data_IF_563038472470
#
_entry.id   IF_563038472470
#
_cell.length_a   1.000
_cell.length_b   1.000
_cell.length_c   1.000
_cell.angle_alpha   90.00
_cell.angle_beta   90.00
_cell.angle_gamma   90.00
#
_symmetry.space_group_name_H-M   'P 1'
#
loop_
_entity.id
_entity.type
_entity.pdbx_description
1 polymer ?
#
# COMPACT_ATOMS: atom_id res chain seq x y z
N UNK A 1 -2.04 28.60 -25.98
CA UNK A 1 -0.90 28.75 -24.93
C UNK A 1 -1.69 29.21 -23.92
N UNK A 2 -2.62 30.19 -23.53
CA UNK A 2 -3.66 30.16 -22.09
C UNK A 2 -4.49 29.13 -21.85
N UNK A 3 -4.82 27.60 -22.51
CA UNK A 3 -5.27 26.57 -22.19
C UNK A 3 -4.86 25.60 -21.61
N UNK A 4 -3.22 26.22 -21.94
CA UNK A 4 -2.06 25.23 -20.99
C UNK A 4 -1.65 25.73 -19.75
N UNK A 5 -2.47 26.63 -19.89
CA UNK A 5 -1.67 27.60 -18.29
C UNK A 5 -2.73 27.51 -17.16
N UNK A 6 -4.44 27.45 -17.71
CA UNK A 6 -5.49 27.15 -16.96
C UNK A 6 -5.03 25.60 -16.43
N UNK A 7 -5.15 24.44 -17.16
CA UNK A 7 -5.01 23.37 -17.17
C UNK A 7 -4.22 23.09 -16.37
N UNK A 8 -2.91 23.56 -15.98
CA UNK A 8 -1.49 23.68 -14.92
C UNK A 8 -1.95 23.95 -13.50
N UNK A 9 -2.40 25.56 -13.94
CA UNK A 9 -3.24 26.40 -12.50
C UNK A 9 -4.07 25.11 -12.02
N UNK A 10 -5.42 24.54 -12.42
CA UNK A 10 -5.99 23.50 -12.13
C UNK A 10 -5.90 22.27 -11.79
N UNK A 11 -4.71 21.51 -11.92
CA UNK A 11 -4.18 20.93 -11.77
C UNK A 11 -3.54 20.84 -10.48
N UNK A 12 -2.36 22.17 -10.05
CA UNK A 12 -1.86 22.16 -9.06
C UNK A 12 -2.68 22.63 -7.94
N UNK A 13 -3.58 23.68 -8.28
CA UNK A 13 -4.89 23.82 -7.25
C UNK A 13 -5.57 22.70 -6.67
N UNK A 14 -5.85 21.72 -7.33
CA UNK A 14 -6.10 20.31 -6.92
C UNK A 14 -5.40 19.60 -6.19
N UNK A 15 -4.56 19.18 -6.76
CA UNK A 15 -3.39 18.57 -5.82
C UNK A 15 -2.79 19.46 -4.25
N UNK A 16 -2.80 20.79 -4.09
CA UNK A 16 -2.85 21.28 -2.69
C UNK A 16 -3.96 21.00 -2.24
N UNK A 17 -5.32 21.23 -2.64
CA UNK A 17 -6.39 20.45 -1.88
C UNK A 17 -6.18 19.03 -1.28
N UNK A 18 -5.94 17.98 -2.05
CA UNK A 18 -5.93 16.84 -1.82
C UNK A 18 -4.85 16.62 -0.76
N UNK A 19 -3.55 16.99 -1.15
CA UNK A 19 -2.73 17.61 0.63
C UNK A 19 -3.23 17.73 1.53
N UNK A 20 -4.27 18.88 1.75
CA UNK A 20 -4.16 19.54 2.46
C UNK A 20 -5.26 18.68 3.03
N UNK A 21 -6.25 17.66 2.53
CA UNK A 21 -7.69 17.14 3.18
C UNK A 21 -6.67 15.66 3.39
N UNK A 22 -5.84 15.58 3.09
CA UNK A 22 -5.10 13.59 3.31
C UNK A 22 -4.54 14.44 4.51
N UNK A 23 -3.85 15.68 4.71
CA UNK A 23 -3.11 16.31 6.00
C UNK A 23 -4.05 16.23 7.25
N UNK A 24 -5.18 16.48 7.11
CA UNK A 24 -6.25 16.90 7.95
C UNK A 24 -6.90 15.54 8.53
N UNK A 25 -7.15 14.56 6.95
CA UNK A 25 -7.76 13.14 8.00
C UNK A 25 -7.11 12.50 8.26
N UNK A 26 -5.56 12.55 8.35
CA UNK A 26 -4.93 11.79 9.26
C UNK A 26 -3.89 12.69 9.99
N UNK A 27 -4.59 13.77 10.34
CA UNK A 27 -4.38 14.79 11.76
C UNK A 27 -3.00 15.12 11.88
N UNK A 28 -2.26 15.17 10.62
CA UNK A 28 -1.09 15.03 10.15
C UNK A 28 -0.43 16.93 10.22
N UNK A 29 -1.77 17.41 9.93
CA UNK A 29 -1.44 19.24 9.66
C UNK A 29 -0.63 20.24 10.62
N UNK A 30 -0.94 19.40 11.81
CA UNK A 30 -0.74 20.20 13.27
C UNK A 30 0.98 19.92 12.97
N UNK A 31 1.39 18.59 12.58
CA UNK A 31 2.72 18.45 12.97
C UNK A 31 3.29 18.94 11.38
N UNK A 32 2.77 19.22 10.25
CA UNK A 32 3.57 19.85 8.94
C UNK A 32 3.75 21.71 9.49
N UNK A 33 2.94 22.05 10.05
CA UNK A 33 3.00 23.48 11.02
C UNK A 33 3.58 23.68 11.87
N UNK A 34 3.60 23.00 13.33
CA UNK A 34 4.70 23.11 13.92
C UNK A 34 5.97 22.58 13.76
N UNK A 35 6.06 22.16 12.99
CA UNK A 35 7.06 21.09 12.72
C UNK A 35 7.94 22.05 11.54
N UNK A 36 7.43 22.31 10.46
CA UNK A 36 8.39 23.79 9.88
C UNK A 36 8.48 24.81 10.51
N UNK A 37 7.48 25.66 11.44
CA UNK A 37 7.84 26.68 12.17
C UNK A 37 9.32 26.38 12.84
N UNK A 38 9.20 24.63 13.89
CA UNK A 38 10.39 24.67 14.39
C UNK A 38 11.41 24.64 13.30
N UNK A 39 11.67 23.43 12.55
CA UNK A 39 12.69 24.14 11.42
C UNK A 39 12.99 25.60 11.14
N UNK A 40 12.38 26.45 10.92
CA UNK A 40 12.57 27.77 10.17
C UNK A 40 13.17 28.26 11.94
N UNK A 41 12.80 28.37 13.31
CA UNK A 41 13.54 28.73 14.33
C UNK A 41 14.77 28.13 14.82
N UNK A 42 14.92 26.90 14.67
CA UNK A 42 16.26 26.05 14.24
C UNK A 42 17.53 26.77 13.38
N UNK A 43 17.03 27.04 11.97
CA UNK A 43 17.77 27.65 11.20
C UNK A 43 18.00 29.23 11.31
N UNK A 44 17.14 30.22 12.02
CA UNK A 44 16.96 31.30 12.39
C UNK A 44 17.94 31.46 13.21
N UNK A 45 17.66 30.73 14.48
CA UNK A 45 18.73 30.36 15.67
C UNK A 45 19.90 30.33 15.82
N UNK A 46 20.50 29.69 14.25
CA UNK A 46 21.53 29.23 13.80
C UNK A 46 21.83 28.14 15.19
N UNK A 47 20.87 27.07 15.09
CA UNK A 47 21.25 26.12 16.44
C UNK A 47 22.07 24.86 15.69
N UNK A 48 22.99 25.11 14.86
CA UNK A 48 23.54 24.01 13.61
C UNK A 48 23.59 22.40 14.64
N UNK A 49 23.60 22.40 15.50
CA UNK A 49 23.50 20.87 15.87
C UNK A 49 21.71 20.21 15.90
N UNK A 50 20.99 21.51 16.10
CA UNK A 50 19.66 20.86 16.15
C UNK A 50 18.90 20.64 14.93
N UNK A 51 20.37 21.63 13.68
CA UNK A 51 19.78 21.40 12.07
C UNK A 51 20.29 19.96 11.84
N UNK A 52 21.45 19.27 11.99
CA UNK A 52 21.48 18.09 11.70
C UNK A 52 20.54 17.14 10.95
N UNK A 53 19.37 17.21 11.95
CA UNK A 53 18.76 16.02 11.10
C UNK A 53 18.22 16.60 9.46
N UNK A 54 17.66 17.84 9.29
CA UNK A 54 17.44 18.31 8.34
C UNK A 54 18.37 18.59 6.79
N UNK A 55 19.56 18.80 7.52
CA UNK A 55 20.50 18.31 6.41
C UNK A 55 20.69 16.72 6.29
N UNK A 56 20.66 15.95 6.48
CA UNK A 56 20.48 14.03 6.58
C UNK A 56 19.37 14.33 5.42
N UNK A 57 18.14 15.00 5.71
CA UNK A 57 17.43 14.50 4.89
C UNK A 57 16.98 15.64 3.60
N UNK A 58 17.48 16.34 3.54
CA UNK A 58 17.45 17.10 2.50
C UNK A 58 17.57 16.78 1.35
N UNK A 59 18.45 15.76 0.55
CA UNK A 59 18.36 14.96 -0.74
C UNK A 59 16.55 14.48 -0.66
N UNK A 60 15.79 13.81 0.50
CA UNK A 60 14.88 12.93 0.26
C UNK A 60 13.28 14.64 0.16
N UNK A 61 13.78 15.70 0.73
CA UNK A 61 12.80 16.84 0.65
C UNK A 61 13.45 17.28 -1.08
N UNK A 62 13.93 16.92 -1.89
CA UNK A 62 14.31 17.50 -3.20
C UNK A 62 13.24 16.87 -4.24
N UNK A 63 13.17 15.41 -3.52
CA UNK A 63 12.50 14.69 -4.44
C UNK A 63 10.52 14.83 -4.02
N UNK A 64 10.35 16.12 -3.27
CA UNK A 64 8.84 16.59 -2.94
C UNK A 64 8.80 17.60 -4.57
N UNK A 65 9.21 17.98 -5.06
CA UNK A 65 9.75 18.80 -6.05
C UNK A 65 9.42 18.03 -7.25
N UNK A 66 10.27 16.47 -7.24
CA UNK A 66 10.55 15.90 -8.55
C UNK A 66 10.79 14.49 -8.00
N UNK A 67 9.36 13.46 -7.76
CA UNK A 67 9.45 12.31 -7.70
C UNK A 67 10.61 10.69 -8.42
N UNK A 68 10.77 11.76 -9.51
CA UNK A 68 11.58 11.19 -10.27
C UNK A 68 10.94 9.44 -10.60
N UNK A 69 9.95 8.77 -10.03
CA UNK A 69 8.66 8.11 -10.39
C UNK A 69 7.46 8.64 -10.02
N UNK A 70 6.78 7.37 -11.21
CA UNK A 70 5.24 7.70 -10.81
C UNK A 70 4.59 7.92 -9.76
N UNK A 71 3.63 8.73 -9.68
CA UNK A 71 3.28 8.46 -8.38
C UNK A 71 1.91 8.14 -7.90
N UNK A 72 1.54 7.31 -8.68
CA UNK A 72 1.23 5.77 -8.28
C UNK A 72 1.69 4.42 -7.94
N UNK A 73 3.47 4.39 -8.07
CA UNK A 73 4.25 3.58 -7.47
C UNK A 73 4.32 3.86 -6.01
N UNK A 74 4.15 2.42 -5.48
CA UNK A 74 4.49 2.50 -3.71
C UNK A 74 5.47 2.88 -3.08
N UNK A 75 7.01 2.89 -4.28
CA UNK A 75 8.23 3.11 -3.79
C UNK A 75 8.14 5.21 -3.84
N UNK A 76 7.51 5.52 -3.99
CA UNK A 76 6.94 6.81 -4.10
C UNK A 76 6.50 7.56 -2.52
N UNK A 77 5.85 6.57 -1.87
CA UNK A 77 5.19 7.02 -0.27
C UNK A 77 6.33 6.41 0.74
N UNK A 78 7.20 5.28 0.54
CA UNK A 78 8.10 4.33 1.03
C UNK A 78 9.28 5.49 1.38
N UNK A 79 9.87 6.05 0.47
CA UNK A 79 10.88 6.94 0.50
C UNK A 79 10.61 8.56 0.56
N UNK A 80 9.82 9.19 1.24
CA UNK A 80 9.62 10.12 1.77
C UNK A 80 8.96 9.76 3.31
N UNK A 81 7.58 9.10 3.75
CA UNK A 81 6.79 9.36 4.79
C UNK A 81 8.04 9.17 5.83
N UNK A 82 8.76 8.15 5.84
CA UNK A 82 9.82 7.69 6.61
C UNK A 82 10.62 8.63 7.04
N UNK A 83 10.81 9.50 6.16
CA UNK A 83 12.06 10.29 6.27
C UNK A 83 11.49 12.29 6.90
N UNK A 84 10.52 12.33 6.07
CA UNK A 84 10.36 13.49 6.63
C UNK A 84 9.25 13.60 7.70
N UNK A 85 8.18 12.67 8.20
CA UNK A 85 7.55 13.10 9.09
C UNK A 85 8.27 12.80 10.90
N UNK A 86 8.83 12.13 10.79
CA UNK A 86 9.82 11.63 11.80
C UNK A 86 10.62 13.32 12.28
N UNK A 87 11.13 14.00 11.13
CA UNK A 87 11.77 14.75 11.12
C UNK A 87 10.94 15.87 11.76
N UNK A 88 9.50 16.12 11.00
CA UNK A 88 8.60 16.95 11.19
C UNK A 88 8.12 17.07 12.61
N UNK A 89 7.94 15.72 13.51
CA UNK A 89 7.56 15.51 15.19
C UNK A 89 9.12 15.82 15.79
N UNK A 90 9.98 15.89 14.95
CA UNK A 90 11.53 16.22 16.12
C UNK A 90 11.18 17.82 16.31
N UNK A 91 11.47 18.37 15.07
CA UNK A 91 11.02 20.11 14.96
C UNK A 91 10.12 20.44 15.54
N UNK A 92 9.07 19.80 15.61
CA UNK A 92 8.11 20.05 17.03
C UNK A 92 7.93 20.07 18.45
N UNK A 93 8.55 18.90 18.45
CA UNK A 93 9.30 18.84 19.86
C UNK A 93 10.09 19.80 20.35
N UNK A 94 11.22 20.10 19.45
CA UNK A 94 12.59 20.94 19.54
C UNK A 94 11.61 22.44 20.10
N UNK A 95 10.80 22.83 19.13
CA UNK A 95 9.80 24.30 18.85
C UNK A 95 8.99 24.13 20.27
N UNK A 96 8.58 23.34 20.69
CA UNK A 96 7.86 23.26 22.32
C UNK A 96 8.56 23.33 23.27
N UNK A 97 9.79 22.61 23.17
CA UNK A 97 10.49 22.72 24.09
C UNK A 97 11.30 23.46 24.73
N UNK A 98 11.60 24.44 23.42
CA UNK A 98 12.09 25.93 23.60
C UNK A 98 11.75 26.47 23.78
N UNK A 99 10.10 26.78 23.98
CA UNK A 99 8.86 27.62 24.88
C UNK A 99 8.66 27.29 25.61
N UNK A 100 8.34 26.09 26.19
CA UNK A 100 8.08 25.88 27.58
C UNK A 100 8.81 26.65 28.93
N UNK A 101 10.23 26.32 29.16
CA UNK A 101 11.10 26.66 29.68
C UNK A 101 10.69 28.35 30.06
N UNK A 102 10.49 29.00 28.74
CA UNK A 102 10.28 30.75 28.96
C UNK A 102 9.05 31.18 28.96
N UNK A 103 7.88 30.17 29.36
CA UNK A 103 6.23 30.25 29.39
C UNK A 103 5.97 30.82 31.05
N UNK A 104 4.73 31.69 31.13
CA UNK A 104 4.28 31.67 32.64
C UNK A 104 3.23 30.49 32.62
N UNK A 105 3.12 30.03 34.20
CA UNK A 105 2.32 28.91 34.22
C UNK A 105 0.70 28.43 33.11
N UNK A 106 0.34 29.41 33.00
CA UNK A 106 -0.64 29.71 32.12
C UNK A 106 -0.54 29.36 30.31
N UNK A 107 0.54 29.72 29.85
CA UNK A 107 1.17 29.93 28.88
C UNK A 107 1.45 28.01 28.63
N UNK A 108 2.39 27.59 29.71
CA UNK A 108 2.87 25.99 29.92
C UNK A 108 1.75 24.99 29.82
N UNK A 109 0.56 25.53 30.51
CA UNK A 109 -0.50 24.46 29.72
C UNK A 109 -1.02 24.95 28.25
N UNK A 110 -0.83 25.96 27.84
CA UNK A 110 -1.09 26.20 26.54
C UNK A 110 -0.07 24.99 25.26
N UNK A 111 0.78 25.40 25.91
CA UNK A 111 2.02 24.13 25.27
C UNK A 111 1.32 22.33 25.29
N UNK A 112 1.43 22.24 26.61
CA UNK A 112 1.03 21.23 27.15
C UNK A 112 -0.90 20.97 26.32
N UNK A 113 -1.46 21.75 25.94
CA UNK A 113 -2.69 21.34 25.54
C UNK A 113 -2.35 21.41 23.84
N UNK A 114 -1.84 22.46 23.64
CA UNK A 114 -1.14 22.01 21.91
C UNK A 114 -0.53 20.34 21.29
N UNK A 115 0.06 19.85 22.77
CA UNK A 115 0.93 18.99 22.50
C UNK A 115 -0.36 17.61 22.94
N UNK A 116 -1.39 17.62 23.36
CA UNK A 116 -2.42 16.92 23.77
C UNK A 116 -3.14 17.26 22.08
N UNK A 117 -3.41 18.34 21.86
CA UNK A 117 -4.39 18.59 20.30
C UNK A 117 -3.74 17.65 19.07
N UNK A 118 -2.22 17.33 18.85
CA UNK A 118 -1.46 17.17 18.05
C UNK A 118 -1.27 15.66 17.97
N UNK A 119 -1.42 14.96 19.26
CA UNK A 119 -1.63 13.54 19.70
C UNK A 119 -3.58 13.50 19.13
N UNK A 120 -3.94 13.98 19.39
CA UNK A 120 -5.20 13.77 19.99
C UNK A 120 -5.66 13.71 18.42
N UNK A 121 -5.43 14.57 17.42
CA UNK A 121 -5.93 14.47 16.04
C UNK A 121 -5.23 13.42 15.43
N UNK A 122 -4.30 12.85 15.26
CA UNK A 122 -4.09 11.45 14.87
C UNK A 122 -4.94 10.22 15.70
N UNK A 123 -5.59 10.61 16.58
CA UNK A 123 -5.87 9.33 17.00
C UNK A 123 -7.28 8.69 16.74
N UNK A 124 -8.31 9.35 15.40
CA UNK A 124 -8.88 9.38 14.96
C UNK A 124 -9.13 8.40 14.01
N UNK A 125 -7.75 8.62 13.04
CA UNK A 125 -7.59 7.68 11.77
C UNK A 125 -7.07 6.41 12.56
N UNK A 126 -5.78 6.50 13.41
CA UNK A 126 -5.82 5.25 13.73
C UNK A 126 -6.84 4.48 14.54
N UNK A 127 -7.28 5.02 15.19
CA UNK A 127 -8.44 4.21 15.52
C UNK A 127 -9.61 3.11 15.36
N UNK A 128 -9.93 3.97 13.71
CA UNK A 128 -10.65 3.64 13.03
C UNK A 128 -9.70 1.77 12.50
N UNK A 129 -8.80 1.81 12.74
CA UNK A 129 -8.45 0.81 11.94
C UNK A 129 -7.00 0.15 12.62
N UNK A 130 -7.43 0.53 13.96
CA UNK A 130 -6.37 -0.04 15.41
C UNK A 130 -6.69 -1.46 15.19
N UNK A 131 -8.14 -2.33 15.21
CA UNK A 131 -8.33 -3.20 15.17
C UNK A 131 -8.50 -3.89 14.02
N UNK A 132 -8.26 -3.92 12.69
CA UNK A 132 -8.11 -3.94 11.33
C UNK A 132 -7.52 -4.99 10.51
N UNK A 133 -7.57 -6.02 10.78
CA UNK A 133 -6.48 -6.88 10.12
C UNK A 133 -6.69 -7.20 8.62
N UNK A 134 -6.28 -6.80 7.50
CA UNK A 134 -5.98 -6.86 5.78
C UNK A 134 -5.93 -8.58 5.81
N UNK A 135 -6.37 -8.99 5.17
CA UNK A 135 -6.45 -10.01 4.56
C UNK A 135 -6.98 -11.14 5.63
N UNK A 136 -7.41 -11.00 6.50
CA UNK A 136 -8.15 -11.71 7.48
C UNK A 136 -8.55 -12.92 7.19
N UNK A 137 -8.06 -14.51 7.85
CA UNK A 137 -8.43 -15.60 6.75
C UNK A 137 -7.99 -15.98 5.41
N UNK A 138 -7.34 -15.23 4.97
CA UNK A 138 -6.80 -15.47 3.73
C UNK A 138 -5.69 -16.38 3.40
N UNK A 139 -5.05 -16.18 4.58
CA UNK A 139 -3.37 -18.05 4.77
C UNK A 139 -4.84 -18.71 4.49
N UNK A 140 -5.51 -19.29 6.02
CA UNK A 140 -6.15 -20.08 6.15
C UNK A 140 -6.60 -20.84 4.83
N UNK A 141 -7.15 -19.94 4.21
CA UNK A 141 -8.21 -20.27 3.11
C UNK A 141 -7.14 -20.74 1.35
N UNK A 142 -6.01 -20.40 1.76
CA UNK A 142 -4.76 -20.57 0.87
C UNK A 142 -4.41 -22.01 1.12
N UNK A 143 -4.12 -22.49 2.25
CA UNK A 143 -3.82 -23.39 2.81
C UNK A 143 -4.29 -24.63 2.47
N UNK A 144 -5.79 -24.04 2.91
CA UNK A 144 -7.10 -25.32 2.34
C UNK A 144 -7.12 -25.62 0.94
N UNK A 145 -7.24 -24.68 0.28
CA UNK A 145 -7.24 -24.56 -0.78
C UNK A 145 -5.70 -25.53 -1.63
N UNK A 146 -4.89 -25.38 -0.88
CA UNK A 146 -3.16 -26.51 -1.03
C UNK A 146 -3.55 -27.57 -1.02
N UNK A 147 -4.38 -28.17 0.09
CA UNK A 147 -4.72 -29.17 0.42
C UNK A 147 -5.31 -30.11 -0.81
N UNK A 148 -5.61 -29.93 -2.19
CA UNK A 148 -6.23 -30.22 -3.09
C UNK A 148 -5.33 -31.00 -4.14
N UNK A 149 -3.93 -30.18 -4.04
CA UNK A 149 -3.02 -31.20 -4.99
C UNK A 149 -2.05 -31.32 -3.93
N UNK A 150 -1.23 -32.77 -4.66
CA UNK A 150 0.00 -33.35 -4.05
C UNK A 150 1.06 -32.63 -4.16
N UNK A 151 2.51 -33.15 -3.95
CA UNK A 151 3.49 -32.52 -3.12
C UNK A 151 4.17 -32.95 -5.14
N UNK A 152 4.07 -33.60 -5.65
CA UNK A 152 4.53 -33.74 -7.56
C UNK A 152 3.94 -33.16 -8.53
N UNK A 153 2.53 -32.37 -8.02
CA UNK A 153 2.05 -31.45 -8.88
C UNK A 153 2.80 -30.30 -8.85
N UNK A 154 2.16 -29.33 -10.65
CA UNK A 154 2.75 -28.16 -10.64
C UNK A 154 1.17 -27.23 -10.88
N UNK A 155 0.96 -26.39 -9.54
CA UNK A 155 0.08 -25.89 -9.64
C UNK A 155 0.62 -24.00 -9.91
N UNK A 156 -0.18 -23.90 -11.57
CA UNK A 156 0.05 -22.93 -11.99
C UNK A 156 -1.51 -21.58 -11.82
N UNK A 157 -0.88 -20.67 -11.27
CA UNK A 157 -2.36 -19.56 -10.71
C UNK A 157 -2.52 -18.17 -11.31
N UNK A 158 -3.42 -17.88 -12.18
CA UNK A 158 -3.60 -16.47 -12.46
C UNK A 158 -3.20 -15.28 -11.11
N UNK A 159 -2.87 -14.43 -10.98
CA UNK A 159 -2.20 -13.37 -10.27
C UNK A 159 -3.50 -12.42 -9.84
N UNK A 160 -4.81 -13.29 -9.91
CA UNK A 160 -6.27 -12.84 -9.53
C UNK A 160 -6.60 -13.52 -8.48
N UNK A 161 -6.02 -14.83 -8.20
CA UNK A 161 -6.53 -15.96 -7.58
C UNK A 161 -7.40 -15.44 -6.41
N UNK A 162 -6.25 -14.99 -5.52
CA UNK A 162 -6.23 -14.29 -4.33
C UNK A 162 -6.68 -12.58 -4.09
N UNK A 163 -7.28 -12.09 -5.54
CA UNK A 163 -8.39 -10.61 -6.08
C UNK A 163 -6.97 -9.62 -6.55
N UNK A 164 -5.51 -10.11 -6.18
CA UNK A 164 -4.61 -8.80 -6.75
C UNK A 164 -3.41 -9.55 -7.21
N UNK A 165 -2.51 -9.10 -8.01
CA UNK A 165 -1.05 -9.78 -8.07
C UNK A 165 -0.10 -9.50 -7.05
N UNK A 166 -0.78 -8.65 -5.67
CA UNK A 166 0.06 -8.52 -4.57
C UNK A 166 -0.12 -9.68 -3.38
N UNK A 167 -1.60 -10.02 -3.50
CA UNK A 167 -2.10 -11.04 -2.17
C UNK A 167 -1.57 -12.28 -2.68
N UNK A 168 -1.04 -12.75 -4.30
CA UNK A 168 -0.64 -14.01 -4.56
C UNK A 168 -0.75 -15.40 -3.36
N UNK A 169 -1.25 -15.96 -3.67
CA UNK A 169 -1.74 -17.13 -2.67
C UNK A 169 -0.43 -18.38 -3.27
N UNK A 170 0.52 -18.41 -4.51
CA UNK A 170 1.62 -19.19 -4.94
C UNK A 170 2.25 -18.92 -3.39
N UNK A 171 2.67 -18.07 -3.04
CA UNK A 171 4.24 -17.80 -2.23
C UNK A 171 3.64 -18.59 -0.83
N UNK A 172 2.37 -18.65 -0.22
CA UNK A 172 2.04 -19.38 0.82
C UNK A 172 2.34 -20.58 0.64
N UNK A 173 1.45 -21.03 -1.17
CA UNK A 173 1.45 -22.55 -0.81
C UNK A 173 2.81 -23.28 -0.94
N UNK A 174 3.79 -22.49 -1.75
CA UNK A 174 5.37 -23.39 -1.91
C UNK A 174 5.95 -23.08 -1.13
N UNK A 175 6.30 -22.32 -0.06
CA UNK A 175 7.03 -21.88 0.86
C UNK A 175 6.49 -22.37 2.30
N UNK A 176 5.16 -22.69 2.64
CA UNK A 176 4.26 -23.20 3.85
C UNK A 176 3.34 -24.29 3.83
N UNK A 177 3.48 -24.56 2.60
CA UNK A 177 2.28 -25.87 2.13
C UNK A 177 3.67 -27.07 1.33
N UNK A 178 3.96 -26.10 1.33
CA UNK A 178 5.37 -27.52 0.43
C UNK A 178 4.91 -28.01 -1.31
N UNK A 179 4.11 -27.36 -1.87
CA UNK A 179 3.39 -27.59 -3.06
C UNK A 179 4.53 -26.83 -4.46
N UNK A 180 4.38 -27.40 -5.37
CA UNK A 180 4.96 -26.77 -6.29
C UNK A 180 4.01 -25.70 -6.72
N UNK A 181 4.35 -24.49 -6.47
CA UNK A 181 3.17 -23.25 -7.14
C UNK A 181 3.65 -22.32 -7.84
N UNK A 182 3.30 -21.41 -8.47
CA UNK A 182 3.58 -20.20 -9.12
C UNK A 182 2.58 -19.49 -10.06
N UNK A 183 2.92 -18.24 -10.36
CA UNK A 183 2.08 -17.37 -10.37
C UNK A 183 2.43 -16.52 -12.07
N UNK A 184 1.36 -17.01 -12.90
CA UNK A 184 1.62 -16.36 -14.05
C UNK A 184 1.27 -14.92 -13.94
N UNK A 185 2.40 -14.05 -14.40
CA UNK A 185 2.50 -13.09 -14.18
C UNK A 185 2.47 -12.07 -15.93
N UNK A 186 2.35 -12.75 -16.82
CA UNK A 186 2.71 -13.11 -18.16
C UNK A 186 2.02 -14.16 -18.72
N UNK A 187 1.62 -14.43 -19.87
CA UNK A 187 1.57 -15.47 -20.98
C UNK A 187 2.56 -16.00 -21.38
N UNK A 188 4.28 -16.64 -20.99
CA UNK A 188 4.87 -17.12 -22.02
C UNK A 188 4.12 -18.62 -21.92
N UNK A 189 4.40 -19.07 -23.20
CA UNK A 189 4.27 -20.12 -23.84
C UNK A 189 4.95 -21.01 -22.54
N UNK A 190 3.84 -22.68 -22.11
CA UNK A 190 4.28 -23.67 -21.49
C UNK A 190 6.12 -24.02 -21.66
N UNK A 191 6.47 -23.59 -22.89
CA UNK A 191 7.54 -24.31 -23.74
C UNK A 191 9.42 -24.13 -22.97
N UNK A 192 9.22 -23.07 -22.24
CA UNK A 192 10.27 -23.06 -21.36
C UNK A 192 10.24 -23.84 -19.71
N UNK A 193 9.00 -24.60 -19.68
CA UNK A 193 8.67 -25.45 -18.22
C UNK A 193 9.38 -26.89 -18.49
N UNK A 194 10.32 -27.23 -17.35
CA UNK A 194 10.51 -28.75 -17.50
C UNK A 194 8.89 -29.36 -16.89
N UNK A 195 7.83 -29.59 -17.47
CA UNK A 195 6.83 -30.30 -16.85
C UNK A 195 6.86 -31.85 -17.08
N UNK A 196 7.90 -31.92 -17.44
CA UNK A 196 7.87 -33.19 -17.38
C UNK A 196 8.05 -34.12 -16.17
N UNK A 197 8.78 -33.26 -15.22
CA UNK A 197 8.93 -33.86 -13.99
C UNK A 197 7.77 -33.48 -12.67
N UNK A 198 6.65 -33.50 -13.20
CA UNK A 198 5.87 -33.27 -12.27
C UNK A 198 4.12 -34.37 -12.72
N UNK A 199 3.68 -34.94 -11.65
CA UNK A 199 2.67 -35.82 -11.97
C UNK A 199 1.04 -35.43 -12.64
N UNK A 200 0.63 -34.06 -12.05
CA UNK A 200 0.00 -33.00 -12.90
C UNK A 200 0.00 -32.22 -12.94
N UNK A 201 -0.42 -31.15 -13.62
CA UNK A 201 -0.64 -29.86 -14.39
C UNK A 201 -1.50 -28.88 -13.69
N UNK A 202 -1.29 -28.11 -13.17
CA UNK A 202 -2.93 -27.62 -12.99
C UNK A 202 -2.87 -26.08 -13.03
N UNK A 203 -3.93 -25.58 -13.52
CA UNK A 203 -4.27 -23.98 -13.69
C UNK A 203 -5.59 -23.61 -12.54
N UNK A 204 -5.36 -22.42 -11.51
CA UNK A 204 -6.03 -21.68 -10.97
C UNK A 204 -6.77 -20.73 -11.50
N UNK A 205 -7.83 -20.28 -11.84
CA UNK A 205 -7.81 -18.86 -12.36
C UNK A 205 -9.46 -18.60 -11.88
N UNK A 206 -9.49 -17.30 -11.77
CA UNK A 206 -10.60 -16.14 -11.37
C UNK A 206 -11.44 -16.71 -12.36
N UNK A 207 -12.86 -16.45 -12.00
CA UNK A 207 -13.89 -16.55 -13.22
C UNK A 207 -13.70 -15.25 -14.20
N UNK A 208 -13.50 -14.23 -13.80
CA UNK A 208 -13.54 -13.32 -14.40
C UNK A 208 -12.64 -13.16 -15.77
N UNK A 209 -11.24 -13.78 -15.65
CA UNK A 209 -10.20 -14.18 -16.82
C UNK A 209 -10.08 -15.79 -17.30
N UNK A 210 -11.25 -16.89 -16.49
CA UNK A 210 -11.09 -18.15 -16.60
C UNK A 210 -11.68 -18.46 -18.39
N UNK A 211 -12.34 -17.68 -19.14
CA UNK A 211 -12.74 -17.31 -20.95
C UNK A 211 -10.95 -17.37 -21.26
N UNK A 212 -10.26 -16.43 -21.17
CA UNK A 212 -9.16 -16.41 -21.73
C UNK A 212 -8.72 -17.27 -21.53
N UNK A 213 -8.36 -18.14 -20.81
CA UNK A 213 -7.96 -19.60 -20.51
C UNK A 213 -8.06 -20.28 -21.49
N UNK A 214 -9.67 -20.74 -21.30
CA UNK A 214 -10.34 -21.57 -22.15
C UNK A 214 -10.72 -21.61 -23.51
N UNK A 215 -10.04 -20.02 -24.48
CA UNK A 215 -10.55 -20.06 -25.51
C UNK A 215 -9.18 -19.56 -26.37
N UNK A 216 -8.42 -18.40 -25.85
CA UNK A 216 -7.46 -17.86 -26.00
C UNK A 216 -5.94 -18.41 -25.71
N UNK A 217 -5.85 -19.27 -25.34
CA UNK A 217 -4.36 -19.53 -24.51
C UNK A 217 -3.79 -20.95 -25.82
N UNK A 218 -2.52 -20.84 -24.97
CA UNK A 218 -1.76 -22.07 -26.36
C UNK A 218 -2.25 -23.67 -25.08
N UNK A 219 -3.13 -23.53 -24.68
CA UNK A 219 -3.41 -25.24 -23.50
C UNK A 219 -4.94 -25.25 -23.81
N UNK A 220 -5.47 -23.97 -24.12
CA UNK A 220 -7.20 -24.17 -24.17
C UNK A 220 -7.65 -25.57 -24.69
N UNK A 221 -6.98 -26.51 -25.33
CA UNK A 221 -7.78 -27.66 -25.87
C UNK A 221 -7.38 -28.77 -24.89
N UNK A 222 -6.79 -28.48 -24.40
CA UNK A 222 -5.93 -29.24 -22.90
C UNK A 222 -6.10 -29.23 -21.51
N UNK A 223 -6.83 -28.20 -21.41
CA UNK A 223 -7.72 -27.64 -20.16
C UNK A 223 -9.26 -29.00 -19.64
N UNK A 224 -8.96 -29.37 -18.75
CA UNK A 224 -10.13 -30.23 -17.96
C UNK A 224 -10.54 -29.33 -17.00
N UNK A 225 -11.75 -29.15 -16.52
CA UNK A 225 -12.40 -28.73 -15.66
C UNK A 225 -12.23 -30.17 -14.35
N UNK A 226 -11.98 -29.38 -13.06
CA UNK A 226 -11.87 -30.15 -11.95
C UNK A 226 -12.72 -29.73 -10.74
N UNK A 227 -12.82 -28.29 -10.55
CA UNK A 227 -13.49 -28.21 -9.54
C UNK A 227 -13.51 -26.39 -9.65
N UNK A 228 -14.54 -26.02 -8.79
CA UNK A 228 -14.45 -24.59 -8.15
C UNK A 228 -13.56 -24.24 -6.59
N UNK A 229 -13.24 -22.85 -6.99
CA UNK A 229 -13.20 -22.45 -5.54
C UNK A 229 -13.46 -21.24 -5.32
N UNK A 230 -13.56 -20.68 -3.77
CA UNK A 230 -13.75 -19.68 -3.43
C UNK A 230 -13.07 -18.82 -2.10
N UNK A 231 -12.50 -17.43 -2.68
CA UNK A 231 -11.61 -17.20 -1.51
C UNK A 231 -12.42 -16.42 -0.90
N UNK A 232 -12.43 -15.38 0.43
CA UNK A 232 -12.97 -14.38 0.87
C UNK A 232 -11.53 -13.24 1.24
N UNK A 233 -11.47 -12.43 1.16
CA UNK A 233 -10.84 -11.77 1.91
C UNK A 233 -11.33 -10.31 2.44
N UNK A 234 -10.49 -9.39 3.30
CA UNK A 234 -11.45 -8.30 3.42
C UNK A 234 -9.87 -6.75 2.90
N UNK A 235 -10.30 -6.19 2.41
CA UNK A 235 -9.43 -5.29 1.90
C UNK A 235 -9.38 -3.51 2.15
N UNK A 236 -8.56 -2.44 2.37
CA UNK A 236 -8.92 -1.25 2.56
C UNK A 236 -9.01 -0.72 0.87
N UNK A 237 -10.09 -0.17 0.23
CA UNK A 237 -10.15 0.54 -0.99
C UNK A 237 -10.26 2.13 -0.70
N UNK A 238 -9.78 2.58 -1.75
CA UNK A 238 -10.39 3.93 -2.02
C UNK A 238 -11.15 4.13 -2.39
N UNK A 239 -12.43 4.96 -2.41
CA UNK A 239 -13.13 5.61 -3.27
C UNK A 239 -12.24 6.05 -5.11
N UNK A 240 -13.05 5.47 -5.98
CA UNK A 240 -12.66 5.49 -7.27
C UNK A 240 -12.42 6.97 -8.08
N UNK A 241 -12.01 7.55 -6.77
CA UNK A 241 -11.62 9.17 -7.59
C UNK A 241 -10.37 9.42 -6.97
N UNK A 242 -9.80 10.46 -8.68
CA UNK A 242 -8.45 10.86 -8.63
C UNK A 242 -7.89 11.14 -7.61
N UNK A 243 -8.44 11.83 -6.79
CA UNK A 243 -8.04 12.43 -5.54
C UNK A 243 -8.98 12.18 -4.36
N UNK A 244 -9.04 11.32 -3.43
CA UNK A 244 -9.59 10.69 -2.59
C UNK A 244 -9.32 11.54 -1.41
N UNK A 245 -10.89 12.27 -0.88
CA UNK A 245 -10.70 12.43 0.31
C UNK A 245 -11.47 12.10 1.67
N UNK A 246 -11.71 10.45 1.54
CA UNK A 246 -11.75 10.35 2.68
C UNK A 246 -11.07 8.96 3.14
N UNK A 247 -11.16 8.72 4.28
CA UNK A 247 -10.87 7.58 4.36
C UNK A 247 -10.94 6.34 4.22
N UNK A 248 -9.59 5.07 3.47
CA UNK A 248 -10.06 4.25 2.81
C UNK A 248 -11.49 3.23 3.78
N UNK A 249 -12.54 2.64 3.18
CA UNK A 249 -13.21 1.99 3.36
C UNK A 249 -12.92 0.67 3.39
N UNK A 250 -13.73 -0.28 4.44
CA UNK A 250 -13.28 -1.67 4.40
C UNK A 250 -14.12 -2.34 3.39
N UNK A 251 -13.69 -3.55 2.65
CA UNK A 251 -14.63 -4.12 1.61
C UNK A 251 -14.09 -5.62 1.40
N UNK A 252 -15.15 -6.18 1.87
CA UNK A 252 -14.80 -7.94 1.55
C UNK A 252 -14.83 -8.01 -0.14
N UNK A 253 -13.98 -8.78 -0.04
CA UNK A 253 -13.72 -8.97 -1.64
C UNK A 253 -14.17 -10.76 -1.42
N UNK A 254 -14.53 -10.88 -2.81
CA UNK A 254 -14.98 -12.50 -2.58
C UNK A 254 -14.26 -12.64 -4.02
N UNK A 255 -13.60 -13.49 -4.57
CA UNK A 255 -13.11 -14.24 -5.32
C UNK A 255 -13.42 -15.55 -5.75
N UNK A 256 -13.91 -15.66 -6.98
CA UNK A 256 -14.73 -17.38 -7.21
C UNK A 256 -13.76 -17.60 -8.49
N UNK A 257 -13.43 -18.69 -8.71
CA UNK A 257 -12.49 -18.88 -10.08
C UNK A 257 -12.81 -20.93 -9.83
N UNK A 258 -12.01 -21.36 -10.71
CA UNK A 258 -12.33 -22.84 -11.54
C UNK A 258 -10.46 -23.20 -11.57
N UNK A 259 -10.39 -24.79 -10.84
CA UNK A 259 -9.36 -25.11 -10.88
C UNK A 259 -9.02 -26.14 -12.40
N UNK A 260 -8.43 -26.17 -13.46
CA UNK A 260 -8.34 -26.69 -14.55
C UNK A 260 -7.04 -28.10 -14.16
N UNK A 261 -7.26 -28.78 -14.79
CA UNK A 261 -5.79 -30.15 -15.24
C UNK A 261 -5.60 -29.73 -16.46
N UNK A 262 -4.59 -29.54 -16.55
CA UNK A 262 -3.90 -29.65 -18.31
C UNK A 262 -3.36 -31.08 -18.44
N UNK A 263 -4.18 -31.73 -19.50
CA UNK A 263 -3.78 -33.00 -20.28
C UNK A 263 -2.05 -32.82 -20.64
N UNK A 264 -1.02 -33.70 -20.07
CA UNK A 264 0.05 -33.74 -20.57
C UNK A 264 0.47 -33.91 -22.19
#
# INVERSE_FOLDING_TARGET
MGDAIVAHKEITFERLRYFRDVFLLYGMAGFVLCGGAGMAYVLFSKQWRAASPLFVIAPTLHYLFNPQVSSDHPWMLRRYAFSVFPVLILYTTFLLSEWYPRLTLKKRSMVLALALLLIGGNMPAFMRYATFKEFAGLRQQVMQLGERFDEHDLVMMDCGVSADCWTSADGPLRFLAGKNAMVLLRFPGMEYLDTGKFEHLYLITPNEVAAFYTQQSDFKSRLKYVDDYTISSTRRTLPNNTYPTSLPQTERVIVRGKIFEIEQ
#
